data_IF_224028134061
#
_entry.id   IF_224028134061
#
_cell.length_a   1.000
_cell.length_b   1.000
_cell.length_c   1.000
_cell.angle_alpha   90.00
_cell.angle_beta   90.00
_cell.angle_gamma   90.00
#
_symmetry.space_group_name_H-M   'P 1'
#
loop_
_entity.id
_entity.type
_entity.pdbx_description
1 polymer ?
#
# COMPACT_ATOMS: atom_id res chain seq x y z
N UNK A 1 9.11 14.80 10.30
CA UNK A 1 9.03 13.21 10.59
C UNK A 1 8.08 12.23 10.04
N UNK A 2 7.99 11.51 9.65
CA UNK A 2 7.30 10.76 9.06
C UNK A 2 5.83 10.46 9.17
N UNK A 3 5.30 10.65 7.74
CA UNK A 3 3.72 10.81 8.13
C UNK A 3 3.21 9.43 7.78
N UNK A 4 3.81 8.31 7.32
CA UNK A 4 3.65 6.72 7.20
C UNK A 4 4.86 5.76 7.29
N UNK A 5 4.15 4.78 8.20
CA UNK A 5 5.14 3.79 8.56
C UNK A 5 4.94 2.33 7.57
N UNK A 6 5.67 2.11 6.46
CA UNK A 6 5.79 1.01 5.76
C UNK A 6 6.54 -0.31 6.73
N UNK A 7 5.79 -1.30 6.82
CA UNK A 7 6.62 -2.86 7.82
C UNK A 7 5.64 -3.98 6.95
N UNK A 8 6.31 -4.84 6.78
CA UNK A 8 6.69 -5.93 5.93
C UNK A 8 7.27 -7.30 6.96
N UNK A 9 6.67 -8.56 6.67
CA UNK A 9 6.97 -9.47 7.38
C UNK A 9 8.04 -10.21 6.77
N UNK A 10 8.30 -9.77 5.87
CA UNK A 10 9.87 -10.80 5.08
C UNK A 10 10.19 -9.36 3.66
N UNK A 11 12.02 -10.31 3.64
CA UNK A 11 12.90 -9.41 2.44
C UNK A 11 12.23 -9.63 1.12
N UNK A 12 11.35 -10.76 1.04
CA UNK A 12 10.75 -11.24 0.05
C UNK A 12 10.00 -10.48 -0.43
N UNK A 13 8.67 -10.18 0.53
CA UNK A 13 7.66 -8.71 0.47
C UNK A 13 8.18 -7.61 -0.41
N UNK A 14 9.93 -7.22 -0.38
CA UNK A 14 10.50 -5.82 -0.74
C UNK A 14 9.84 -5.25 -2.54
N UNK A 15 9.98 -6.17 -3.31
CA UNK A 15 9.58 -5.66 -4.95
C UNK A 15 8.12 -5.43 -4.95
N UNK A 16 7.19 -5.59 -3.51
CA UNK A 16 5.74 -5.08 -3.70
C UNK A 16 5.46 -3.86 -2.68
N UNK A 17 6.41 -3.52 -1.96
CA UNK A 17 5.94 -2.96 -0.67
C UNK A 17 6.76 -1.81 -1.20
N UNK A 18 7.86 -2.08 -1.31
CA UNK A 18 8.76 -1.00 -2.62
C UNK A 18 7.72 0.20 -3.63
N UNK A 19 6.79 -0.31 -3.88
CA UNK A 19 5.87 0.42 -5.04
C UNK A 19 5.15 1.20 -4.17
N UNK A 20 4.84 1.26 -2.84
CA UNK A 20 4.03 1.68 -1.95
C UNK A 20 5.13 3.14 -1.60
N UNK A 21 6.37 2.77 -1.61
CA UNK A 21 7.43 3.65 -0.89
C UNK A 21 7.47 4.90 -2.53
N UNK A 22 7.88 4.31 -3.64
CA UNK A 22 7.78 5.30 -4.86
C UNK A 22 6.80 5.69 -5.28
N UNK A 23 5.50 5.60 -4.63
CA UNK A 23 4.42 6.47 -4.96
C UNK A 23 4.63 7.70 -3.85
N UNK A 24 5.31 7.54 -2.29
CA UNK A 24 4.86 8.46 -1.20
C UNK A 24 6.28 9.37 -1.64
N UNK A 25 7.31 8.58 -2.26
CA UNK A 25 8.25 9.91 -2.80
C UNK A 25 8.05 10.38 -3.66
N UNK A 26 7.36 9.91 -5.10
CA UNK A 26 6.55 10.90 -5.76
C UNK A 26 5.91 12.12 -5.45
N UNK A 27 5.21 11.94 -4.41
CA UNK A 27 4.03 12.72 -3.93
C UNK A 27 4.91 13.65 -2.39
N UNK A 28 6.44 13.62 -2.31
CA UNK A 28 7.10 14.02 -1.23
C UNK A 28 6.34 13.56 0.08
N UNK A 29 6.05 12.55 0.55
CA UNK A 29 5.52 12.26 1.83
C UNK A 29 6.50 11.28 2.33
N UNK A 30 7.05 11.89 3.84
CA UNK A 30 8.07 11.51 4.44
C UNK A 30 7.68 9.88 5.31
N UNK A 31 8.14 9.07 4.73
CA UNK A 31 8.00 7.45 5.33
C UNK A 31 9.42 6.73 6.08
N UNK A 32 9.05 6.15 7.04
CA UNK A 32 9.97 4.74 7.22
C UNK A 32 9.57 3.48 6.56
N UNK A 33 10.82 2.59 6.42
CA UNK A 33 10.53 1.07 6.13
C UNK A 33 11.06 0.13 6.67
N UNK A 34 10.45 -0.75 7.44
CA UNK A 34 11.15 -1.76 8.27
C UNK A 34 10.53 -2.87 7.63
N UNK A 35 11.43 -4.37 8.04
CA UNK A 35 10.89 -5.91 8.34
C UNK A 35 10.78 -5.98 9.39
N UNK A 36 9.73 -6.56 9.97
CA UNK A 36 9.41 -7.14 11.41
C UNK A 36 8.35 -8.18 10.94
N UNK A 37 9.08 -9.00 11.42
CA UNK A 37 7.63 -10.60 11.56
C UNK A 37 6.97 -10.43 12.34
N UNK A 38 5.37 -10.65 12.14
CA UNK A 38 4.61 -10.96 13.59
C UNK A 38 4.09 -12.09 14.08
N UNK A 39 5.10 -13.19 13.42
CA UNK A 39 5.28 -14.75 13.99
C UNK A 39 6.82 -14.83 14.54
N UNK A 40 7.51 -14.06 14.09
CA UNK A 40 8.95 -14.49 14.78
C UNK A 40 9.52 -13.81 15.48
N UNK A 41 9.02 -12.63 15.51
CA UNK A 41 9.44 -11.23 15.91
C UNK A 41 7.98 -10.65 17.09
N UNK A 42 7.24 -11.42 17.46
CA UNK A 42 6.15 -10.83 18.38
C UNK A 42 6.29 -9.29 19.21
N UNK A 43 7.30 -9.38 19.98
CA UNK A 43 7.61 -8.41 21.09
C UNK A 43 8.00 -6.89 20.23
N UNK A 44 9.01 -7.24 19.29
CA UNK A 44 9.52 -6.21 18.51
C UNK A 44 8.42 -5.66 17.82
N UNK A 45 7.29 -6.52 17.19
CA UNK A 45 6.34 -6.22 16.39
C UNK A 45 5.22 -5.17 17.30
N UNK A 46 5.50 -5.43 18.62
CA UNK A 46 4.28 -5.19 19.51
C UNK A 46 4.92 -3.41 19.86
N UNK A 47 6.33 -3.85 20.17
CA UNK A 47 6.62 -2.54 20.66
C UNK A 47 6.66 -1.25 19.19
N UNK A 48 6.52 -2.05 18.16
CA UNK A 48 6.79 -0.91 16.94
C UNK A 48 5.52 -0.27 16.90
N UNK A 49 4.26 -1.20 17.00
CA UNK A 49 3.02 -0.86 16.71
C UNK A 49 2.29 -0.13 17.16
N UNK A 50 2.63 -0.01 18.71
CA UNK A 50 2.49 0.60 20.01
C UNK A 50 2.61 1.80 20.00
N UNK A 51 4.22 1.92 19.28
CA UNK A 51 5.05 3.49 20.05
C UNK A 51 4.74 4.40 18.17
N UNK A 52 3.97 3.55 17.31
CA UNK A 52 3.93 4.55 16.35
C UNK A 52 3.31 5.62 15.98
N UNK A 53 2.09 6.06 16.88
CA UNK A 53 1.35 7.20 17.21
C UNK A 53 2.20 8.30 17.99
N UNK A 54 3.14 7.99 18.61
CA UNK A 54 4.30 8.42 19.15
C UNK A 54 4.99 9.41 18.35
N UNK A 55 5.37 8.52 17.38
CA UNK A 55 6.55 8.36 16.37
C UNK A 55 6.17 9.72 15.15
N UNK A 56 4.87 9.95 15.59
CA UNK A 56 3.96 10.41 14.64
C UNK A 56 3.41 10.18 13.14
N UNK A 57 3.71 8.52 13.09
CA UNK A 57 2.97 7.99 12.25
C UNK A 57 1.51 8.69 12.05
N UNK A 58 0.65 8.30 11.12
CA UNK A 58 -0.51 8.62 10.54
C UNK A 58 -1.34 7.56 9.77
N UNK A 59 -0.31 6.80 9.43
CA UNK A 59 -1.07 5.89 8.59
C UNK A 59 -0.03 4.76 8.63
N UNK A 60 -0.27 3.44 8.51
CA UNK A 60 0.96 1.95 8.53
C UNK A 60 0.36 1.53 7.24
N UNK A 61 1.34 1.36 6.55
CA UNK A 61 1.19 0.43 5.35
C UNK A 61 2.05 -0.86 5.36
N UNK A 62 0.86 -2.05 5.60
CA UNK A 62 1.67 -3.36 6.67
C UNK A 62 1.14 -4.47 5.43
N UNK A 63 2.68 -4.94 4.87
CA UNK A 63 2.51 -6.16 3.94
C UNK A 63 2.37 -7.52 4.55
N UNK A 64 2.03 -8.50 3.96
CA UNK A 64 1.85 -10.13 4.46
C UNK A 64 1.49 -10.86 3.58
N UNK A 65 2.07 -12.04 3.84
CA UNK A 65 1.59 -13.30 2.91
C UNK A 65 1.15 -14.89 3.61
N UNK A 66 0.42 -15.46 3.37
CA UNK A 66 -0.26 -16.67 3.67
C UNK A 66 -1.09 -16.81 5.10
N UNK A 67 -1.03 -16.89 6.07
CA UNK A 67 -1.75 -16.38 7.32
C UNK A 67 -1.31 -14.98 7.70
N UNK A 68 -1.75 -14.17 6.89
CA UNK A 68 -1.18 -12.42 6.70
C UNK A 68 -1.60 -11.59 8.11
N UNK A 69 -1.15 -11.97 9.13
CA UNK A 69 -1.75 -11.04 10.60
C UNK A 69 -1.26 -10.18 10.85
N UNK A 70 0.07 -9.44 10.13
CA UNK A 70 0.73 -8.47 10.72
C UNK A 70 -0.26 -7.27 10.26
N UNK A 71 -1.22 -7.05 9.38
CA UNK A 71 -1.82 -5.60 9.05
C UNK A 71 -3.01 -5.86 9.70
N UNK A 72 -3.76 -6.80 10.51
CA UNK A 72 -4.86 -7.00 11.69
C UNK A 72 -4.05 -6.71 12.90
N UNK A 73 -3.12 -7.03 13.02
CA UNK A 73 -2.33 -6.98 14.68
C UNK A 73 -1.58 -5.79 14.57
N UNK A 74 -1.58 -4.87 13.42
CA UNK A 74 -1.27 -3.23 13.34
C UNK A 74 -2.16 -2.93 13.99
N UNK A 75 -3.24 -2.89 13.21
CA UNK A 75 -4.32 -2.08 13.18
C UNK A 75 -5.22 -2.83 15.05
N UNK A 76 -4.79 -3.41 15.55
CA UNK A 76 -4.83 -3.68 16.98
C UNK A 76 -4.50 -2.70 17.81
N UNK A 77 -3.10 -2.33 17.18
CA UNK A 77 -2.33 -1.88 18.52
C UNK A 77 -2.53 -0.20 18.34
N UNK A 78 -2.10 -0.17 16.84
CA UNK A 78 -2.19 1.60 16.52
C UNK A 78 -3.57 1.96 15.92
N UNK A 79 -4.28 3.27 16.62
CA UNK A 79 -5.29 4.05 16.77
C UNK A 79 -5.07 5.00 15.29
N UNK A 80 -4.76 5.27 14.58
CA UNK A 80 -4.43 5.35 13.09
C UNK A 80 -5.03 4.47 12.14
N UNK A 81 -5.07 5.08 11.09
CA UNK A 81 -5.55 3.94 9.90
C UNK A 81 -4.52 3.06 9.36
N UNK A 82 -4.98 1.52 9.73
CA UNK A 82 -3.71 0.61 8.46
C UNK A 82 -4.06 0.53 7.17
N UNK A 83 -3.56 0.20 6.30
CA UNK A 83 -3.65 -0.24 5.02
C UNK A 83 -2.58 -1.80 5.07
N UNK A 84 -3.82 -2.76 4.32
CA UNK A 84 -3.01 -4.19 4.40
C UNK A 84 -3.27 -4.45 2.77
N UNK A 85 -1.46 -5.07 2.36
CA UNK A 85 -1.06 -5.67 1.61
C UNK A 85 -1.09 -7.14 1.68
N UNK A 86 -2.30 -7.37 0.52
CA UNK A 86 -2.40 -8.95 0.72
C UNK A 86 -1.39 -9.79 -0.27
N UNK A 87 -0.15 -10.48 -0.08
CA UNK A 87 0.86 -10.74 -0.60
C UNK A 87 0.36 -12.13 -1.24
N UNK A 88 0.56 -12.26 -2.92
CA UNK A 88 0.58 -13.40 -3.76
C UNK A 88 0.92 -14.68 -3.09
N UNK A 89 0.26 -15.67 -3.11
CA UNK A 89 0.97 -16.91 -2.51
C UNK A 89 0.98 -18.00 -3.62
N UNK A 90 2.29 -18.67 -3.69
CA UNK A 90 2.32 -19.73 -4.66
C UNK A 90 1.24 -20.67 -4.98
N UNK A 91 0.49 -21.47 -3.81
CA UNK A 91 -0.49 -22.33 -3.65
C UNK A 91 -1.47 -21.90 -3.49
N UNK A 92 -2.17 -20.65 -3.25
CA UNK A 92 -3.26 -19.88 -3.38
C UNK A 92 -3.76 -18.87 -4.23
N UNK A 93 -2.64 -18.24 -4.84
CA UNK A 93 -2.54 -17.02 -5.58
C UNK A 93 -2.66 -15.92 -4.63
N UNK A 94 -2.70 -15.83 -3.27
CA UNK A 94 -3.10 -14.86 -2.51
C UNK A 94 -4.47 -14.71 -1.91
N UNK A 95 -4.93 -15.96 -1.75
CA UNK A 95 -6.59 -15.64 -1.62
C UNK A 95 -6.43 -15.87 -0.31
N UNK A 96 -6.03 -16.51 0.66
CA UNK A 96 -5.32 -16.85 1.84
C UNK A 96 -4.70 -15.87 2.41
N UNK A 97 -4.13 -15.05 1.27
CA UNK A 97 -3.16 -13.72 2.38
C UNK A 97 -4.77 -12.76 2.56
N UNK A 98 -5.20 -12.61 1.33
CA UNK A 98 -6.43 -11.42 1.51
C UNK A 98 -7.90 -12.17 1.95
N UNK A 99 -8.17 -12.92 2.42
CA UNK A 99 -9.00 -13.52 3.95
C UNK A 99 -8.47 -13.18 4.70
N UNK A 100 -6.84 -13.33 5.06
CA UNK A 100 -6.47 -12.98 6.47
C UNK A 100 -6.10 -11.56 7.01
N UNK A 101 -6.10 -11.08 5.84
CA UNK A 101 -6.32 -9.29 5.94
C UNK A 101 -7.81 -8.79 6.05
N UNK A 102 -8.54 -9.10 4.65
CA UNK A 102 -10.15 -8.04 4.45
C UNK A 102 -10.84 -8.39 5.99
N UNK A 103 -11.13 -9.93 6.12
CA UNK A 103 -11.81 -10.23 6.89
C UNK A 103 -11.99 -10.07 8.38
N UNK A 104 -11.71 -9.02 8.87
CA UNK A 104 -11.73 -8.35 10.28
C UNK A 104 -12.70 -8.50 10.62
N UNK A 105 -12.73 -9.00 11.86
CA UNK A 105 -14.20 -8.67 12.97
C UNK A 105 -14.41 -7.28 13.12
N UNK A 106 -15.61 -7.01 13.39
CA UNK A 106 -16.29 -5.88 13.73
C UNK A 106 -15.36 -5.22 15.08
N UNK A 107 -15.34 -3.94 14.87
CA UNK A 107 -14.08 -2.96 16.18
C UNK A 107 -12.91 -2.82 15.27
N UNK A 108 -12.15 -3.68 14.36
CA UNK A 108 -10.86 -3.18 14.76
C UNK A 108 -10.60 -3.84 12.59
N UNK A 109 -10.80 -2.46 12.23
CA UNK A 109 -10.79 -2.23 10.58
C UNK A 109 -9.23 -2.26 10.14
N UNK A 110 -8.76 -3.53 8.69
CA UNK A 110 -8.16 -2.74 8.00
C UNK A 110 -8.64 -2.55 6.31
N UNK A 111 -7.82 -1.28 6.08
CA UNK A 111 -8.22 -1.00 4.50
C UNK A 111 -7.52 -1.66 3.84
N UNK A 112 -7.71 -3.08 3.05
CA UNK A 112 -7.15 -4.23 2.71
C UNK A 112 -7.62 -3.51 0.45
N UNK A 113 -6.65 -3.57 0.29
CA UNK A 113 -6.16 -3.36 -0.98
C UNK A 113 -6.10 -4.66 -1.90
N UNK A 114 -5.99 -4.52 -3.46
CA UNK A 114 -5.93 -5.99 -4.10
C UNK A 114 -4.60 -6.59 -3.60
N UNK A 115 -4.47 -7.83 -3.99
CA UNK A 115 -3.11 -8.84 -3.84
C UNK A 115 -2.08 -8.42 -4.58
N UNK A 116 -1.19 -8.12 -3.91
CA UNK A 116 0.23 -7.41 -4.71
C UNK A 116 0.23 -5.68 -4.68
N UNK A 117 -0.94 -5.21 -4.29
CA UNK A 117 -1.14 -3.86 -4.73
C UNK A 117 -0.45 -2.91 -3.88
N UNK A 118 0.57 -2.90 -3.76
CA UNK A 118 1.55 -1.67 -3.39
C UNK A 118 1.80 -0.63 -3.71
N UNK A 119 1.28 0.12 -4.85
CA UNK A 119 0.90 0.89 -5.35
C UNK A 119 -0.16 1.50 -4.86
N UNK A 120 -0.99 1.06 -5.20
CA UNK A 120 -2.45 1.43 -4.43
C UNK A 120 -2.54 1.43 -3.05
N UNK A 121 -1.58 0.99 -2.38
CA UNK A 121 -1.32 1.42 -0.63
C UNK A 121 -0.71 2.40 -0.75
N UNK A 122 0.24 3.07 -1.32
CA UNK A 122 0.63 4.21 -1.40
C UNK A 122 -0.32 5.53 -1.83
N UNK A 123 -0.84 5.17 -2.90
CA UNK A 123 -1.81 6.00 -3.09
C UNK A 123 -3.07 6.49 -2.05
N UNK A 124 -3.48 5.16 -1.33
CA UNK A 124 -4.32 5.41 -0.86
C UNK A 124 -4.21 6.24 0.95
N UNK A 125 -2.69 5.97 1.27
CA UNK A 125 -2.32 6.38 2.15
C UNK A 125 -2.09 7.83 1.92
N UNK A 126 -1.43 8.58 0.78
CA UNK A 126 -2.05 9.85 0.13
C UNK A 126 -2.77 10.09 0.06
N UNK A 127 -3.74 9.66 0.01
CA UNK A 127 -5.21 9.86 -0.18
C UNK A 127 -6.10 10.45 1.22
N UNK A 128 -5.90 9.57 2.24
CA UNK A 128 -5.94 9.59 3.32
C UNK A 128 -5.18 10.86 4.22
N UNK A 129 -4.19 10.96 3.72
CA UNK A 129 -3.00 12.30 3.91
C UNK A 129 -3.69 14.07 3.59
N UNK A 130 -4.50 13.80 2.52
CA UNK A 130 -4.97 14.79 1.70
C UNK A 130 -6.19 15.32 2.31
N UNK A 131 -7.38 14.73 3.12
CA UNK A 131 -7.92 15.03 3.69
C UNK A 131 -8.01 16.35 4.41
N UNK A 132 -6.58 16.56 4.93
CA UNK A 132 -6.10 17.76 5.76
C UNK A 132 -4.99 18.62 5.29
N UNK A 133 -4.82 17.92 4.06
CA UNK A 133 -3.30 18.81 2.99
C UNK A 133 -3.89 19.14 1.89
N UNK A 134 -4.09 20.61 1.58
CA UNK A 134 -4.63 21.16 0.52
C UNK A 134 -3.63 20.77 -0.66
N UNK A 135 -2.33 21.18 -0.57
CA UNK A 135 -1.33 21.34 -1.23
C UNK A 135 -1.06 19.75 -1.61
N UNK A 136 -0.92 18.37 -0.90
CA UNK A 136 -1.15 16.84 -1.42
C UNK A 136 -2.42 16.94 -2.10
N UNK A 137 -3.50 17.38 -1.60
CA UNK A 137 -4.63 17.19 -2.20
C UNK A 137 -4.54 17.49 -4.05
N UNK A 138 -3.80 18.78 -4.11
CA UNK A 138 -3.38 19.42 -5.71
C UNK A 138 -2.87 18.01 -6.09
N UNK A 139 -1.63 17.88 -5.37
CA UNK A 139 -0.74 16.77 -5.87
C UNK A 139 -1.60 15.70 -6.50
N UNK A 140 -2.34 15.22 -6.12
CA UNK A 140 -3.10 13.88 -6.56
C UNK A 140 -4.19 13.94 -7.26
N UNK A 141 -4.59 15.66 -7.29
CA UNK A 141 -5.98 15.79 -8.96
C UNK A 141 -4.74 16.10 -9.69
N UNK A 142 -3.46 16.25 -9.47
CA UNK A 142 -2.91 16.88 -10.49
C UNK A 142 -2.35 15.36 -11.41
N UNK A 143 -1.87 14.21 -10.65
CA UNK A 143 -1.77 12.85 -10.77
C UNK A 143 -2.79 12.02 -11.28
N UNK A 144 -4.16 12.30 -10.89
CA UNK A 144 -5.20 12.15 -11.57
C UNK A 144 -5.46 12.09 -13.29
N UNK A 145 -5.27 13.29 -13.35
CA UNK A 145 -4.70 13.99 -14.98
C UNK A 145 -3.83 13.65 -16.16
N UNK A 146 -2.84 13.43 -14.98
CA UNK A 146 -1.83 13.12 -15.73
C UNK A 146 -2.16 11.13 -16.36
N UNK A 147 -2.78 10.76 -15.72
CA UNK A 147 -2.88 9.32 -15.66
C UNK A 147 -4.17 8.98 -16.74
N UNK A 148 -5.24 9.85 -16.81
CA UNK A 148 -6.28 10.17 -17.91
C UNK A 148 -5.66 10.39 -19.21
N UNK A 149 -4.93 11.79 -19.27
CA UNK A 149 -4.22 11.72 -20.62
C UNK A 149 -3.12 10.52 -21.20
N UNK A 150 -2.43 10.20 -20.35
CA UNK A 150 -2.36 8.92 -20.60
C UNK A 150 -2.61 7.51 -21.56
N UNK A 151 -3.80 7.30 -20.63
CA UNK A 151 -4.91 7.11 -21.58
C UNK A 151 -5.63 6.79 -22.51
N UNK A 152 -5.92 8.46 -22.55
CA UNK A 152 -6.23 9.58 -24.15
C UNK A 152 -4.69 9.09 -24.82
N UNK A 153 -3.93 9.24 -24.81
CA UNK A 153 -2.79 9.40 -26.03
C UNK A 153 -2.56 8.06 -26.08
N UNK A 154 -2.78 6.95 -25.52
CA UNK A 154 -2.73 5.49 -26.05
C UNK A 154 -3.87 5.03 -26.58
N UNK A 155 -5.03 5.36 -26.28
CA UNK A 155 -6.11 5.08 -27.10
C UNK A 155 -6.20 6.22 -28.64
N UNK A 156 -5.45 7.15 -28.55
CA UNK A 156 -5.27 8.03 -29.91
C UNK A 156 -4.00 7.27 -31.08
N UNK A 157 -3.32 6.62 -30.17
CA UNK A 157 -1.83 5.59 -31.02
C UNK A 157 -3.09 4.69 -31.53
N UNK A 158 -3.90 3.99 -30.48
CA UNK A 158 -4.35 2.60 -31.09
C UNK A 158 -5.53 3.09 -32.49
N UNK A 159 -5.93 4.23 -32.42
CA UNK A 159 -6.99 4.70 -33.44
C UNK A 159 -5.94 4.99 -34.91
N UNK A 160 -5.00 5.40 -34.35
CA UNK A 160 -4.09 5.58 -35.35
C UNK A 160 -3.84 4.22 -36.76
N UNK A 161 -3.14 3.42 -35.78
CA UNK A 161 -2.19 2.23 -36.26
C UNK A 161 -3.29 1.02 -36.07
N UNK A 162 -4.58 0.98 -35.24
CA UNK A 162 -4.99 -0.37 -35.22
C UNK A 162 -4.24 -1.46 -34.85
N UNK A 163 -5.00 -2.06 -33.69
CA UNK A 163 -4.50 -3.30 -33.10
C UNK A 163 -3.46 -4.37 -33.16
N UNK A 164 -2.90 -4.21 -34.70
CA UNK A 164 -2.61 -5.11 -35.43
C UNK A 164 -0.81 -4.84 -35.20
N UNK A 165 -0.34 -3.49 -35.33
CA UNK A 165 0.30 -2.45 -35.46
C UNK A 165 0.73 -1.99 -34.45
N UNK A 166 -0.12 -1.70 -33.19
CA UNK A 166 -0.01 -1.37 -32.18
C UNK A 166 0.74 -2.58 -30.94
N UNK A 167 0.18 -3.47 -31.01
CA UNK A 167 0.77 -4.61 -30.65
C UNK A 167 2.55 -5.01 -31.28
N UNK A 168 2.71 -4.92 -32.09
CA UNK A 168 3.66 -5.11 -32.66
C UNK A 168 4.77 -4.04 -32.39
N UNK A 169 4.29 -3.37 -31.51
CA UNK A 169 5.83 -1.80 -30.78
C UNK A 169 5.86 -2.33 -28.74
N UNK A 170 4.77 -3.24 -28.62
CA UNK A 170 5.10 -3.56 -27.54
C UNK A 170 5.74 -4.86 -26.95
#
# INVERSE_FOLDING_TARGET
>A
MAKVGIVMGSDSDMPIMAQAADFLDKMGIDYEMTIISAHREPDIFFNYAKSAEEKGFKVIIAGAGKAAHLPGMCAALFPMPVIGIPMKTSDLGGVDSLYSIVQMPSGIPVATVAINGGKNAGILAAKILATSDPELLAKLKAYSEEMKNEVVGKDEELQKLGHKEYLAQK
#
